data_IF_515140350259
#
_entry.id   IF_515140350259
#
_cell.length_a   1.000
_cell.length_b   1.000
_cell.length_c   1.000
_cell.angle_alpha   90.00
_cell.angle_beta   90.00
_cell.angle_gamma   90.00
#
_symmetry.space_group_name_H-M   'P 1'
#
loop_
_entity.id
_entity.type
_entity.pdbx_description
1 polymer ?
#
# COMPACT_ATOMS: atom_id res chain seq x y z
N UNK A 1 -26.81 -24.24 23.91
CA UNK A 1 -25.48 -24.03 23.28
C UNK A 1 -25.67 -22.81 22.90
N UNK A 2 -25.20 -21.32 23.26
CA UNK A 2 -25.37 -20.50 22.33
C UNK A 2 -24.60 -20.25 20.59
N UNK A 3 -25.11 -20.22 20.09
CA UNK A 3 -24.09 -20.17 18.35
C UNK A 3 -23.70 -18.78 18.21
N UNK A 4 -22.15 -19.50 17.45
CA UNK A 4 -21.32 -18.70 17.44
C UNK A 4 -21.69 -17.15 16.51
N UNK A 5 -21.44 -15.88 17.12
CA UNK A 5 -21.84 -14.67 16.22
C UNK A 5 -21.49 -14.73 14.36
N UNK A 6 -22.65 -14.49 13.93
CA UNK A 6 -22.10 -14.69 11.96
C UNK A 6 -21.87 -13.14 12.17
N UNK A 7 -20.65 -12.93 11.30
CA UNK A 7 -20.36 -11.74 10.37
C UNK A 7 -20.74 -11.66 9.05
N UNK A 8 -21.23 -11.17 8.21
CA UNK A 8 -21.91 -11.07 7.12
C UNK A 8 -20.93 -10.27 6.45
N UNK A 9 -20.14 -9.26 6.57
CA UNK A 9 -19.00 -8.66 6.17
C UNK A 9 -17.93 -9.38 6.05
N UNK A 10 -17.56 -10.82 7.09
CA UNK A 10 -16.43 -11.44 7.41
C UNK A 10 -16.51 -12.55 7.91
N UNK A 11 -17.51 -13.35 6.75
CA UNK A 11 -18.31 -14.74 6.80
C UNK A 11 -16.91 -15.71 7.82
N UNK A 12 -15.79 -15.55 6.80
CA UNK A 12 -14.86 -16.69 7.25
C UNK A 12 -13.85 -15.64 8.56
N UNK A 13 -14.00 -14.79 8.98
CA UNK A 13 -13.01 -14.32 10.34
C UNK A 13 -11.98 -13.68 9.62
N UNK A 14 -11.37 -13.58 8.23
CA UNK A 14 -10.02 -13.05 8.32
C UNK A 14 -9.62 -11.82 9.49
N UNK A 15 -10.00 -11.07 9.76
CA UNK A 15 -9.92 -10.09 10.92
C UNK A 15 -9.00 -11.19 11.88
N UNK A 16 -9.45 -12.34 12.19
CA UNK A 16 -9.41 -13.07 13.16
C UNK A 16 -7.86 -14.32 12.49
N UNK A 17 -7.17 -13.93 11.45
CA UNK A 17 -6.67 -15.01 10.76
C UNK A 17 -5.35 -13.88 10.22
N UNK A 18 -5.58 -12.39 10.53
CA UNK A 18 -4.39 -11.55 10.68
C UNK A 18 -3.34 -11.27 12.14
N UNK A 19 -2.38 -10.57 11.67
CA UNK A 19 -1.77 -10.63 13.01
C UNK A 19 -1.68 -9.07 12.97
N UNK A 20 -1.79 -8.31 14.36
CA UNK A 20 -1.77 -7.26 14.97
C UNK A 20 -1.24 -6.12 13.72
N UNK A 21 -0.19 -6.11 13.66
CA UNK A 21 0.75 -5.48 12.55
C UNK A 21 0.22 -5.51 11.26
N UNK A 22 -0.68 -6.85 10.31
CA UNK A 22 -1.38 -6.45 9.33
C UNK A 22 -2.46 -5.49 9.42
N UNK A 23 -3.29 -6.10 10.63
CA UNK A 23 -4.44 -5.28 11.12
C UNK A 23 -4.17 -3.79 11.12
N UNK A 24 -3.20 -3.25 11.78
CA UNK A 24 -2.75 -1.79 11.66
C UNK A 24 -2.40 -1.42 10.66
N UNK A 25 -1.44 -1.93 9.76
CA UNK A 25 -0.93 -1.72 8.36
C UNK A 25 -2.47 -1.33 7.39
N UNK A 26 -3.40 -2.21 7.62
CA UNK A 26 -4.79 -2.45 6.92
C UNK A 26 -5.10 -1.02 7.23
N UNK A 27 -5.55 -0.94 8.67
CA UNK A 27 -6.50 0.23 8.65
C UNK A 27 -5.41 1.49 8.76
N UNK A 28 -4.33 1.40 8.97
CA UNK A 28 -3.65 2.95 8.05
C UNK A 28 -4.00 3.31 6.99
N UNK A 29 -3.78 2.51 6.03
CA UNK A 29 -4.00 2.23 4.40
C UNK A 29 -5.58 2.65 4.40
N UNK A 30 -6.70 2.38 4.93
CA UNK A 30 -7.73 2.27 4.97
C UNK A 30 -8.53 3.81 5.15
N UNK A 31 -7.28 4.26 5.73
CA UNK A 31 -7.97 5.97 7.05
C UNK A 31 -7.66 6.68 5.79
N UNK A 32 -5.83 6.48 5.47
CA UNK A 32 -5.71 7.15 4.30
C UNK A 32 -6.49 7.36 2.59
N UNK A 33 -6.93 6.54 2.40
CA UNK A 33 -8.00 6.12 1.17
C UNK A 33 -9.58 7.12 1.61
N UNK A 34 -9.41 7.14 2.94
CA UNK A 34 -10.94 7.62 2.94
C UNK A 34 -10.74 8.88 3.13
N UNK A 35 -9.48 9.20 3.94
CA UNK A 35 -9.17 10.64 4.24
C UNK A 35 -8.84 11.39 2.62
N UNK A 36 -8.16 11.05 2.13
CA UNK A 36 -7.42 11.49 1.47
C UNK A 36 -7.31 10.98 -0.42
N UNK A 37 -7.70 9.98 -1.00
CA UNK A 37 -7.93 9.34 -1.64
C UNK A 37 -9.51 9.69 -2.34
N UNK A 38 -10.51 9.04 -1.47
CA UNK A 38 -11.76 9.29 -1.51
C UNK A 38 -12.69 10.83 -1.75
N UNK A 39 -11.96 11.28 -1.30
CA UNK A 39 -12.32 13.66 -1.71
C UNK A 39 -11.96 13.50 -3.12
N UNK A 40 -10.84 13.25 -3.72
CA UNK A 40 -9.84 12.89 -4.96
C UNK A 40 -10.77 12.38 -6.25
N UNK A 41 -11.44 11.06 -6.40
CA UNK A 41 -11.51 10.58 -7.16
C UNK A 41 -12.11 10.84 -8.23
N UNK A 42 -13.75 11.54 -7.78
CA UNK A 42 -14.22 11.34 -9.08
C UNK A 42 -14.24 12.84 -9.81
N UNK A 43 -13.61 13.93 -9.27
CA UNK A 43 -12.64 14.52 -10.44
C UNK A 43 -11.51 14.32 -11.15
N UNK A 44 -10.83 13.85 -10.49
CA UNK A 44 -9.62 13.12 -10.96
C UNK A 44 -9.86 12.11 -12.21
N UNK A 45 -11.02 10.79 -11.64
CA UNK A 45 -11.46 10.23 -13.27
C UNK A 45 -12.47 11.04 -14.09
N UNK A 46 -13.40 12.32 -13.56
CA UNK A 46 -13.97 12.82 -14.33
C UNK A 46 -12.74 13.48 -16.00
N UNK A 47 -11.61 14.15 -15.19
CA UNK A 47 -11.37 14.93 -16.06
C UNK A 47 -9.69 14.57 -16.62
N UNK A 48 -9.28 13.02 -16.25
CA UNK A 48 -8.46 11.96 -16.62
C UNK A 48 -6.96 12.48 -16.16
N UNK A 49 -7.30 12.87 -14.84
CA UNK A 49 -5.71 13.50 -14.10
C UNK A 49 -5.77 13.15 -12.95
N UNK A 50 -4.38 13.20 -12.15
CA UNK A 50 -4.28 12.54 -10.83
C UNK A 50 -3.20 13.65 -10.48
N UNK A 51 -3.19 13.93 -9.29
CA UNK A 51 -2.35 15.03 -8.44
C UNK A 51 -1.09 13.77 -8.00
N UNK A 52 0.16 14.52 -8.34
CA UNK A 52 1.29 13.65 -8.06
C UNK A 52 1.51 13.37 -6.74
N UNK A 53 1.47 14.70 -5.81
CA UNK A 53 1.62 14.72 -3.93
C UNK A 53 0.98 13.44 -3.93
N UNK A 54 0.56 12.58 -4.02
CA UNK A 54 -0.11 11.33 -3.71
C UNK A 54 0.87 10.20 -3.80
N UNK A 55 1.90 10.29 -4.62
CA UNK A 55 3.37 9.15 -4.66
C UNK A 55 3.96 9.61 -3.11
N UNK A 56 4.38 11.07 -2.98
CA UNK A 56 4.60 11.58 -1.42
C UNK A 56 3.82 10.93 -0.29
N UNK A 57 3.00 11.34 -0.29
CA UNK A 57 1.76 10.97 0.62
C UNK A 57 1.98 9.26 1.04
N UNK A 58 1.62 8.80 -0.01
CA UNK A 58 2.01 6.80 -0.08
C UNK A 58 3.42 7.02 0.97
N UNK A 59 4.18 7.47 0.28
CA UNK A 59 5.61 7.56 0.77
C UNK A 59 6.24 7.43 2.27
N UNK A 60 5.58 8.81 2.40
CA UNK A 60 5.03 8.38 3.79
C UNK A 60 4.74 8.05 4.85
N UNK A 61 3.53 7.29 4.67
CA UNK A 61 3.09 6.26 5.29
C UNK A 61 3.43 4.80 5.16
N UNK A 62 4.75 4.71 3.93
CA UNK A 62 5.16 3.33 4.01
C UNK A 62 4.41 2.44 2.88
N UNK A 63 3.65 3.07 2.27
CA UNK A 63 2.53 2.32 1.19
C UNK A 63 3.20 2.08 0.07
N UNK A 64 4.41 2.34 -0.34
CA UNK A 64 5.09 2.48 -1.76
C UNK A 64 6.53 1.24 -1.58
N UNK A 65 6.67 0.32 -1.64
CA UNK A 65 7.57 -0.51 -1.61
C UNK A 65 7.12 -1.20 -0.47
N UNK A 66 6.14 -2.10 0.09
CA UNK A 66 5.80 -2.41 1.41
C UNK A 66 6.99 -3.68 1.80
N UNK A 67 7.65 -4.66 0.73
CA UNK A 67 8.32 -5.80 1.13
C UNK A 67 10.19 -5.12 1.40
N UNK A 68 10.06 -3.70 0.92
CA UNK A 68 11.60 -3.53 0.73
C UNK A 68 12.08 -3.24 2.02
N UNK A 69 13.19 -3.99 2.03
CA UNK A 69 14.03 -3.72 3.78
C UNK A 69 13.91 -2.13 4.16
N UNK A 70 13.89 -2.11 5.64
CA UNK A 70 14.27 -0.83 6.00
C UNK A 70 15.59 -0.26 5.71
N UNK A 71 16.94 -1.21 5.70
CA UNK A 71 17.85 -0.83 5.10
C UNK A 71 17.60 0.31 4.18
N UNK A 72 16.71 -0.26 2.97
CA UNK A 72 16.77 0.90 1.88
C UNK A 72 15.70 1.91 1.80
N UNK A 73 14.59 2.29 3.24
CA UNK A 73 13.65 2.90 3.35
C UNK A 73 12.36 2.22 3.22
N UNK A 74 12.60 1.13 3.05
CA UNK A 74 10.91 0.31 2.61
C UNK A 74 10.60 0.22 4.16
N UNK A 75 9.32 -0.36 4.50
CA UNK A 75 8.95 -0.31 5.69
C UNK A 75 8.75 -1.90 6.15
N UNK A 76 9.60 -2.90 5.25
CA UNK A 76 9.93 -4.54 5.58
C UNK A 76 8.86 -5.48 5.82
N UNK A 77 7.53 -4.99 5.31
CA UNK A 77 6.35 -5.98 5.67
C UNK A 77 6.48 -6.91 4.88
N UNK A 78 5.88 -7.97 5.12
CA UNK A 78 5.28 -9.21 4.34
C UNK A 78 3.93 -8.91 3.45
N UNK A 79 3.86 -10.00 2.61
CA UNK A 79 2.80 -9.83 1.32
C UNK A 79 1.55 -10.20 1.72
N UNK A 80 1.00 -10.13 2.95
CA UNK A 80 -0.19 -10.22 3.36
C UNK A 80 -0.61 -8.71 3.42
N UNK A 81 0.23 -8.16 4.43
CA UNK A 81 0.36 -6.47 4.60
C UNK A 81 0.22 -5.89 3.08
N UNK A 82 1.31 -5.95 2.27
CA UNK A 82 1.21 -5.70 0.75
C UNK A 82 -0.36 -5.89 0.15
N UNK A 83 -0.77 -6.73 0.34
CA UNK A 83 -2.17 -7.69 -0.36
C UNK A 83 -3.81 -6.26 0.37
N UNK A 84 -3.23 -6.24 1.49
CA UNK A 84 -4.57 -5.44 2.39
C UNK A 84 -4.17 -3.91 1.92
N UNK A 85 -3.25 -3.41 2.24
CA UNK A 85 -2.86 -2.11 1.27
C UNK A 85 -3.05 -1.91 -0.44
N UNK A 86 -3.07 -2.87 -0.60
CA UNK A 86 -3.86 -3.05 -2.24
C UNK A 86 -5.01 -3.22 -2.77
N UNK A 87 -5.77 -3.78 -0.96
CA UNK A 87 -7.03 -3.78 -0.69
C UNK A 87 -7.92 -2.58 -0.73
N UNK A 88 -7.16 -2.45 0.14
CA UNK A 88 -8.35 -0.93 0.65
C UNK A 88 -7.37 0.28 -0.39
N UNK A 89 -6.38 0.43 -0.88
CA UNK A 89 -6.62 1.38 -2.12
C UNK A 89 -7.67 1.51 -2.95
N UNK A 90 -7.26 -0.23 -3.53
CA UNK A 90 -8.32 -0.27 -5.10
C UNK A 90 -9.69 -0.54 -4.36
N UNK A 91 -10.22 -0.38 -3.55
CA UNK A 91 -11.50 -0.07 -2.43
C UNK A 91 -12.13 1.53 -3.08
N UNK A 92 -10.69 2.24 -3.02
CA UNK A 92 -11.45 3.45 -4.03
C UNK A 92 -11.14 3.59 -5.47
N UNK A 93 -10.13 3.43 -5.76
CA UNK A 93 -9.80 3.02 -7.19
C UNK A 93 -9.02 2.15 -7.73
N UNK A 94 -9.00 1.88 -9.05
CA UNK A 94 -7.78 0.50 -8.97
C UNK A 94 -6.99 1.82 -9.82
N UNK A 95 -7.21 2.94 -10.80
CA UNK A 95 -5.59 3.87 -11.10
C UNK A 95 -4.99 4.10 -9.61
N UNK A 96 -5.13 4.15 -8.50
CA UNK A 96 -4.56 4.89 -7.09
C UNK A 96 -4.11 3.76 -7.37
N UNK A 97 -4.26 2.03 -7.05
CA UNK A 97 -3.65 1.07 -6.83
C UNK A 97 -2.56 0.69 -7.93
N UNK A 98 -2.80 1.22 -9.26
CA UNK A 98 -1.90 0.91 -10.28
C UNK A 98 -0.52 1.80 -9.99
N UNK A 99 -0.84 2.74 -9.29
CA UNK A 99 -0.09 4.12 -9.10
C UNK A 99 0.95 3.35 -8.40
N UNK A 100 0.50 2.60 -7.05
CA UNK A 100 1.68 2.08 -5.76
C UNK A 100 2.03 1.22 -6.46
N UNK A 101 1.28 0.24 -7.48
CA UNK A 101 1.83 -1.03 -7.50
C UNK A 101 2.98 -1.16 -8.64
N UNK A 102 3.36 -0.26 -9.99
CA UNK A 102 4.13 0.33 -10.59
C UNK A 102 5.49 0.58 -9.64
N UNK A 103 5.82 1.02 -8.95
CA UNK A 103 6.83 1.44 -8.28
C UNK A 103 6.99 0.55 -7.54
N UNK A 104 6.39 0.25 -6.56
CA UNK A 104 6.55 -0.97 -5.63
C UNK A 104 7.05 -1.90 -6.56
N UNK A 105 6.50 -2.88 -7.64
CA UNK A 105 6.89 -4.18 -7.58
C UNK A 105 7.12 -4.51 -8.93
N UNK A 106 6.98 -3.05 -9.72
CA UNK A 106 7.71 -2.97 -11.23
C UNK A 106 9.22 -2.42 -11.33
N UNK A 107 9.72 -1.26 -9.94
CA UNK A 107 10.56 -0.92 -10.27
C UNK A 107 11.33 -1.32 -8.86
N UNK A 108 11.03 -0.82 -7.46
CA UNK A 108 12.00 -1.35 -6.44
C UNK A 108 11.59 -2.76 -6.47
N UNK A 109 11.36 -4.04 -6.42
CA UNK A 109 11.63 -5.22 -6.22
C UNK A 109 12.69 -5.38 -7.50
N UNK A 110 12.83 -5.59 -8.70
CA UNK A 110 13.61 -5.48 -9.57
C UNK A 110 14.75 -4.85 -9.51
N UNK A 111 14.66 -3.84 -8.61
CA UNK A 111 16.04 -2.89 -8.10
C UNK A 111 16.65 -3.30 -7.25
N UNK A 112 15.96 -4.29 -5.89
CA UNK A 112 16.46 -5.14 -4.47
C UNK A 112 16.92 -6.41 -5.29
N UNK A 113 16.15 -7.02 -6.10
CA UNK A 113 16.75 -8.13 -6.08
C UNK A 113 18.19 -8.55 -7.13
N UNK A 114 17.85 -7.42 -8.39
CA UNK A 114 19.08 -7.49 -9.42
C UNK A 114 19.45 -6.55 -9.41
N UNK A 115 19.86 -5.26 -8.45
CA UNK A 115 20.47 -4.26 -8.69
C UNK A 115 21.92 -4.63 -7.75
N UNK A 116 23.12 -3.79 -8.08
CA UNK A 116 23.95 -3.86 -7.49
C UNK A 116 23.63 -3.21 -5.91
N UNK A 117 24.60 -3.45 -4.84
CA UNK A 117 24.44 -2.57 -3.63
C UNK A 117 24.42 -0.98 -3.83
N UNK A 118 25.11 -0.56 -5.24
CA UNK A 118 25.19 0.80 -4.98
C UNK A 118 24.22 1.30 -5.51
N UNK A 119 23.54 1.08 -6.97
CA UNK A 119 22.16 1.54 -7.12
C UNK A 119 20.89 1.01 -6.52
N UNK A 120 20.91 -0.03 -5.23
CA UNK A 120 19.85 -0.27 -3.91
C UNK A 120 20.27 1.49 -3.57
N UNK A 121 21.02 1.42 -2.69
CA UNK A 121 21.22 2.20 -1.87
C UNK A 121 21.12 4.11 -2.59
N UNK A 122 21.19 3.92 -4.11
CA UNK A 122 20.63 4.97 -4.80
C UNK A 122 19.35 5.43 -4.81
N UNK A 123 18.75 4.57 -5.51
CA UNK A 123 17.23 4.67 -5.70
C UNK A 123 15.93 4.04 -4.81
N UNK A 124 15.91 2.89 -4.28
CA UNK A 124 15.29 3.59 -3.11
C UNK A 124 14.85 3.93 -1.98
N UNK A 125 15.96 4.18 -1.07
CA UNK A 125 15.30 5.70 -0.54
C UNK A 125 14.48 6.22 -0.84
N UNK A 126 14.97 6.99 -2.24
CA UNK A 126 13.98 7.98 -2.71
C UNK A 126 12.52 7.98 -3.58
N UNK A 127 12.08 6.07 -3.84
CA UNK A 127 11.53 5.13 -4.45
C UNK A 127 10.67 5.13 -3.12
N UNK A 128 10.87 5.01 -2.20
CA UNK A 128 10.07 4.84 -0.87
C UNK A 128 9.68 5.85 -0.26
N UNK A 129 10.13 6.83 -0.25
CA UNK A 129 9.75 8.31 0.07
C UNK A 129 8.52 9.13 -0.85
N UNK A 130 8.75 8.22 -2.38
CA UNK A 130 7.67 9.06 -3.15
C UNK A 130 8.49 9.82 -4.22
N UNK A 131 9.73 10.80 -3.93
CA UNK A 131 10.57 11.91 -4.40
C UNK A 131 10.07 11.95 -5.74
#
# INVERSE_FOLDING_TARGET
>A
MAHAAFNWQDPFLLESQLSDDERMVRDAAAAYCQDKLQPRVIEAFRNGTTDVAIFREMGELGLLGPTIPEQFGGPGLNYVAYGLIAREVERVDSGYRSMMSVPSSLVMVPINEFGTEAQKQKYLPKLATGE
#
